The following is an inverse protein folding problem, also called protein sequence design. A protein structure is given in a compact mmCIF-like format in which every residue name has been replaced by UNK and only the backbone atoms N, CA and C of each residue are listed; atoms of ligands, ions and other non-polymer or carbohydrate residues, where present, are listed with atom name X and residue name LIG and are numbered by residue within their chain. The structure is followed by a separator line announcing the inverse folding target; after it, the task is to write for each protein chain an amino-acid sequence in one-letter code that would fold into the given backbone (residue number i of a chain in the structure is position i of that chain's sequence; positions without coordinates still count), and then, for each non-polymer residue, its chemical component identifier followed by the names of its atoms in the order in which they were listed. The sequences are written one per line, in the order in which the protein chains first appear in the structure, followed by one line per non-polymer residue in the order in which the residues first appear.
data_IF_328749605035
#
_entry.id   IF_328749605035
#
_cell.length_a   1.000
_cell.length_b   1.000
_cell.length_c   1.000
_cell.angle_alpha   90.00
_cell.angle_beta   90.00
_cell.angle_gamma   90.00
#
_symmetry.space_group_name_H-M   'P 1'
#
loop_
_entity.id
_entity.type
_entity.pdbx_description
1 polymer ?
#
# COMPACT_ATOMS: atom_id res chain seq x y z
N UNK A 1 -34.41 0.92 11.77
CA UNK A 1 -33.37 1.83 11.61
C UNK A 1 -31.64 1.74 11.57
N UNK A 2 -31.38 1.17 10.52
CA UNK A 2 -29.68 0.98 10.63
C UNK A 2 -29.03 2.33 10.39
N UNK A 3 -27.96 3.02 10.96
CA UNK A 3 -27.48 4.13 10.90
C UNK A 3 -26.38 3.36 9.83
N UNK A 4 -25.94 3.15 8.63
CA UNK A 4 -25.05 3.24 7.96
C UNK A 4 -23.81 4.65 8.01
N UNK A 5 -23.23 4.17 8.47
CA UNK A 5 -22.62 5.16 8.98
C UNK A 5 -21.11 5.27 7.23
N UNK A 6 -21.69 6.09 6.52
CA UNK A 6 -20.89 6.19 5.01
C UNK A 6 -19.48 6.85 5.79
N UNK A 7 -18.75 5.76 5.87
CA UNK A 7 -17.19 6.06 5.92
C UNK A 7 -16.93 6.58 4.79
N UNK A 8 -16.01 7.67 5.22
CA UNK A 8 -15.69 8.87 3.97
C UNK A 8 -15.14 7.85 2.78
N UNK A 9 -15.27 8.02 1.98
CA UNK A 9 -15.02 7.72 0.52
C UNK A 9 -13.56 7.73 0.20
N UNK A 10 -12.69 6.55 0.59
CA UNK A 10 -11.02 6.54 0.25
C UNK A 10 -10.50 7.41 -0.94
N UNK A 11 -10.39 8.52 -0.64
CA UNK A 11 -9.96 9.15 -1.87
C UNK A 11 -8.35 8.44 -2.42
N UNK A 12 -8.26 7.99 -4.23
CA UNK A 12 -6.99 7.71 -4.14
C UNK A 12 -6.67 8.82 -5.53
N UNK A 13 -5.19 9.03 -5.81
CA UNK A 13 -5.01 9.42 -6.44
C UNK A 13 -5.17 8.88 -8.44
N UNK A 14 -5.37 9.59 -9.26
CA UNK A 14 -5.64 8.80 -10.36
C UNK A 14 -4.16 8.48 -10.76
N UNK A 15 -4.06 7.67 -11.53
CA UNK A 15 -2.10 6.89 -12.14
C UNK A 15 -1.44 8.13 -12.46
N UNK A 16 -1.86 9.11 -13.25
CA UNK A 16 -1.15 10.10 -13.56
C UNK A 16 -0.27 10.82 -12.94
N UNK A 17 -1.21 11.43 -11.35
CA UNK A 17 -1.19 12.50 -10.33
C UNK A 17 -0.20 11.62 -9.39
N UNK A 18 -0.03 10.62 -9.88
CA UNK A 18 1.07 9.45 -8.53
C UNK A 18 2.60 10.38 -8.99
N UNK A 19 2.90 10.93 -7.87
CA UNK A 19 4.43 11.49 -7.75
C UNK A 19 5.24 10.33 -7.11
N UNK A 20 6.80 10.53 -7.90
CA UNK A 20 7.79 9.79 -7.87
C UNK A 20 8.32 10.07 -6.37
N UNK A 21 8.30 11.41 -6.28
CA UNK A 21 8.97 11.47 -4.65
C UNK A 21 7.96 11.12 -3.41
N UNK A 22 6.69 11.28 -3.78
CA UNK A 22 5.48 10.63 -2.87
C UNK A 22 5.86 8.89 -2.98
N UNK A 23 6.20 8.54 -3.77
CA UNK A 23 5.72 7.02 -3.87
C UNK A 23 7.54 6.44 -3.54
N UNK A 24 8.52 7.39 -3.42
CA UNK A 24 10.13 6.81 -3.28
C UNK A 24 10.02 6.73 -1.65
N UNK A 25 9.27 8.12 -0.72
CA UNK A 25 8.96 8.59 0.15
C UNK A 25 7.76 7.39 1.08
N UNK A 26 7.19 7.22 0.54
CA UNK A 26 6.41 5.99 0.45
C UNK A 26 6.73 4.70 1.01
N UNK A 27 7.88 4.18 -0.05
CA UNK A 27 8.71 3.35 0.14
C UNK A 27 9.99 3.15 0.87
N UNK A 28 10.25 4.36 1.85
CA UNK A 28 11.44 4.29 2.60
C UNK A 28 11.66 4.24 3.63
N UNK A 29 10.24 3.14 4.29
CA UNK A 29 9.97 3.08 5.53
C UNK A 29 9.89 1.57 5.55
N UNK A 30 10.68 1.10 6.47
CA UNK A 30 10.85 -0.71 6.15
C UNK A 30 9.28 -1.38 6.76
N UNK A 31 8.38 -0.67 7.27
CA UNK A 31 7.18 -1.51 7.96
C UNK A 31 6.48 -1.26 6.03
N UNK A 32 6.71 -0.20 5.37
CA UNK A 32 5.94 0.00 4.29
C UNK A 32 6.26 -1.00 3.04
N UNK A 33 7.43 -0.47 3.03
CA UNK A 33 8.18 -1.97 2.31
C UNK A 33 7.64 -3.61 2.32
N UNK A 34 7.47 -3.52 3.40
CA UNK A 34 7.09 -5.02 3.81
C UNK A 34 5.77 -5.29 3.46
N UNK A 35 4.61 -4.36 3.77
CA UNK A 35 3.25 -4.39 3.12
C UNK A 35 3.40 -4.45 2.16
N UNK A 36 4.46 -3.35 0.97
CA UNK A 36 4.02 -3.67 -0.31
C UNK A 36 4.60 -4.83 -1.17
N UNK A 37 5.62 -5.48 -0.22
CA UNK A 37 6.38 -6.86 -1.28
C UNK A 37 4.78 -8.06 -0.58
N UNK A 38 4.60 -7.71 0.27
CA UNK A 38 3.37 -8.66 0.79
C UNK A 38 2.26 -8.70 -0.47
N UNK A 39 2.01 -7.40 -0.69
CA UNK A 39 1.05 -7.36 -1.53
C UNK A 39 1.88 -7.47 -3.12
N UNK A 40 2.49 -7.64 -3.53
CA UNK A 40 3.59 -7.91 -4.17
C UNK A 40 3.53 -9.22 -5.04
N UNK A 41 3.32 -9.91 -3.69
CA UNK A 41 2.67 -11.87 -3.72
C UNK A 41 1.56 -11.96 -3.82
N UNK A 42 0.89 -11.40 -2.87
CA UNK A 42 -0.63 -11.33 -2.76
C UNK A 42 -1.48 -10.17 -3.15
N UNK A 43 -2.12 -10.12 -4.72
CA UNK A 43 -2.50 -8.54 -4.79
C UNK A 43 -3.47 -7.65 -4.11
N UNK A 44 -4.22 -8.92 -3.75
CA UNK A 44 -5.10 -8.42 -2.49
C UNK A 44 -5.24 -9.09 -1.26
N UNK A 45 -5.20 -8.15 -0.54
CA UNK A 45 -5.40 -9.04 1.23
C UNK A 45 -6.02 -7.90 1.83
N UNK A 46 -6.51 -8.53 3.07
CA UNK A 46 -7.47 -7.47 4.23
C UNK A 46 -6.35 -6.58 4.75
N UNK A 47 -6.55 -5.94 5.53
CA UNK A 47 -6.14 -4.74 6.31
C UNK A 47 -5.72 -4.86 7.43
N UNK A 48 -6.02 -6.11 7.87
CA UNK A 48 -5.56 -6.39 9.07
C UNK A 48 -4.34 -7.96 8.99
N UNK A 49 -4.37 -8.66 7.86
CA UNK A 49 -3.59 -9.73 7.72
C UNK A 49 -2.10 -9.43 7.40
N UNK A 50 -1.59 -8.39 7.27
CA UNK A 50 0.09 -8.68 7.01
C UNK A 50 0.96 -8.84 8.25
N UNK A 51 1.85 -9.16 7.63
CA UNK A 51 3.00 -9.77 8.45
C UNK A 51 3.88 -8.46 8.94
N UNK A 52 3.15 -7.68 9.95
CA UNK A 52 3.64 -6.72 10.71
C UNK A 52 3.21 -6.79 12.12
N UNK A 53 5.03 -6.60 12.93
CA UNK A 53 4.32 -6.56 14.40
C UNK A 53 4.08 -4.49 14.56
N UNK A 54 2.98 -4.06 14.24
CA UNK A 54 2.78 -2.56 14.57
C UNK A 54 1.47 -2.76 15.07
N UNK A 55 1.38 -1.24 15.89
CA UNK A 55 0.09 -0.99 16.38
C UNK A 55 -0.92 -1.20 15.39
N UNK A 56 -2.49 -0.89 15.17
CA UNK A 56 -3.06 -0.93 14.65
C UNK A 56 -3.38 0.71 13.87
N UNK A 57 -3.40 1.47 15.08
CA UNK A 57 -3.16 2.96 14.88
C UNK A 57 -2.22 3.03 13.55
N UNK A 58 -0.87 2.36 14.13
CA UNK A 58 0.29 2.83 12.71
C UNK A 58 0.27 2.25 11.73
N UNK A 59 -0.52 1.05 11.91
CA UNK A 59 -1.09 0.25 10.70
C UNK A 59 -2.27 1.34 9.82
N UNK A 60 -2.95 1.52 10.34
CA UNK A 60 -3.49 2.45 9.62
C UNK A 60 -2.94 3.79 8.98
N UNK A 61 -2.16 4.36 9.61
CA UNK A 61 -0.91 5.61 8.71
C UNK A 61 -0.52 4.98 8.48
N UNK A 62 0.73 4.31 7.79
CA UNK A 62 0.63 3.20 6.66
C UNK A 62 -0.27 3.23 5.83
N UNK A 63 -1.19 2.90 5.86
CA UNK A 63 -2.10 2.74 4.51
C UNK A 63 -2.70 3.96 4.02
N UNK A 64 -2.61 4.75 5.08
CA UNK A 64 -2.82 5.85 4.84
C UNK A 64 -1.86 6.82 3.75
N UNK A 65 -0.72 6.87 4.26
CA UNK A 65 0.82 7.01 3.29
C UNK A 65 0.61 6.65 1.90
N UNK A 66 0.46 4.96 1.95
CA UNK A 66 0.51 3.88 0.74
C UNK A 66 -0.68 4.37 -0.13
N UNK A 67 -1.60 5.00 0.61
CA UNK A 67 -2.57 5.39 -0.54
C UNK A 67 -2.68 6.30 -1.01
N UNK A 68 -1.53 7.66 -0.43
CA UNK A 68 -1.86 8.81 -1.02
C UNK A 68 -0.98 8.96 -2.08
N UNK A 69 0.36 8.45 -1.76
CA UNK A 69 1.00 8.11 -2.78
C UNK A 69 0.89 6.98 -4.01
N UNK A 70 -0.29 6.45 -4.35
CA UNK A 70 -1.18 6.01 -5.03
C UNK A 70 -0.81 4.60 -5.25
N UNK A 71 0.19 3.98 -4.17
CA UNK A 71 0.73 2.62 -4.29
C UNK A 71 -0.54 1.31 -4.04
N UNK A 72 -1.31 2.00 -3.01
CA UNK A 72 -2.00 0.92 -2.61
C UNK A 72 -3.67 1.86 -3.07
N UNK A 73 -4.49 0.66 -3.25
CA UNK A 73 -5.91 1.03 -3.16
C UNK A 73 -7.08 0.36 -2.31
N UNK A 74 -7.33 0.78 -1.96
CA UNK A 74 -8.39 -0.01 -0.28
C UNK A 74 -9.83 0.47 -1.08
N UNK A 75 -11.00 -1.35 -0.57
CA UNK A 75 -11.88 -1.04 -1.12
C UNK A 75 -12.66 -1.56 -0.30
N UNK A 76 -13.71 -1.30 0.63
CA UNK A 76 -14.77 -1.73 1.49
C UNK A 76 -15.42 -2.35 0.75
N UNK A 77 -15.18 -4.12 1.34
CA UNK A 77 -15.89 -5.00 0.92
C UNK A 77 -16.85 -5.72 2.10
N UNK A 78 -18.20 -5.65 2.02
CA UNK A 78 -18.90 -6.00 3.62
C UNK A 78 -18.58 -5.76 4.61
N UNK A 79 -17.63 -6.56 5.31
CA UNK A 79 -17.10 -5.94 6.80
C UNK A 79 -15.71 -6.16 7.01
N UNK A 80 -15.54 -6.30 5.76
CA UNK A 80 -13.44 -5.99 5.64
C UNK A 80 -12.94 -5.11 4.67
N UNK A 81 -11.94 -4.54 5.08
CA UNK A 81 -11.48 -3.84 4.42
C UNK A 81 -10.22 -4.66 3.48
N UNK A 82 -10.26 -4.40 1.98
CA UNK A 82 -9.45 -4.95 1.04
C UNK A 82 -8.17 -3.94 0.58
N UNK A 83 -6.98 -4.20 0.67
CA UNK A 83 -5.80 -3.64 0.01
C UNK A 83 -5.43 -3.97 -0.92
N UNK A 84 -5.34 -3.77 -2.33
CA UNK A 84 -4.24 -4.29 -3.67
C UNK A 84 -3.63 -2.82 -3.70
N UNK A 85 -2.44 -3.33 -4.26
CA UNK A 85 -1.46 -3.40 -4.90
C UNK A 85 -1.78 -2.91 -6.54
N UNK A 86 -1.50 -1.27 -6.53
CA UNK A 86 -1.49 -0.40 -8.19
C UNK A 86 -0.46 -0.86 -9.18
N UNK A 87 0.22 -2.40 -9.08
CA UNK A 87 1.32 -2.59 -9.75
C UNK A 87 1.39 -2.17 -11.12
N UNK A 88 0.14 -2.38 -11.75
CA UNK A 88 0.32 -2.12 -13.37
C UNK A 88 0.07 -0.98 -13.60
N UNK A 89 -0.51 0.40 -12.67
CA UNK A 89 -0.76 1.65 -12.52
C UNK A 89 0.56 2.12 -12.39
N UNK A 90 1.55 1.70 -11.67
CA UNK A 90 2.79 1.87 -10.86
C UNK A 90 3.29 1.49 -11.89
N UNK A 91 4.03 0.34 -13.08
CA UNK A 91 4.44 0.34 -13.99
C UNK A 91 4.35 0.42 -15.04
N UNK A 92 3.14 1.18 -15.71
CA UNK A 92 2.55 1.89 -16.95
C UNK A 92 3.04 3.18 -16.12
N UNK A 93 2.95 4.08 -14.99
CA UNK A 93 3.58 5.32 -15.03
C UNK A 93 5.17 5.62 -14.58
N UNK A 94 5.54 4.33 -14.31
CA UNK A 94 7.17 4.83 -13.91
C UNK A 94 7.47 2.83 -14.04
N UNK A 95 8.23 2.47 -15.35
CA UNK A 95 8.70 0.85 -15.69
C UNK A 95 9.35 0.18 -15.26
N UNK A 96 9.35 -0.67 -14.38
CA UNK A 96 10.53 -1.17 -13.69
C UNK A 96 11.09 -0.88 -12.38
N UNK A 97 10.65 0.74 -12.17
CA UNK A 97 10.91 0.73 -10.74
C UNK A 97 10.65 0.03 -9.42
N UNK A 98 9.12 -0.21 -9.47
CA UNK A 98 8.72 -1.48 -8.18
C UNK A 98 9.30 -2.37 -8.59
N UNK A 99 9.67 -3.15 -9.56
CA UNK A 99 10.06 -4.41 -9.29
C UNK A 99 11.96 -4.32 -9.10
N UNK A 100 12.36 -3.08 -9.25
CA UNK A 100 14.06 -2.94 -9.06
C UNK A 100 13.75 -2.54 -7.40
N UNK A 101 12.86 -1.97 -7.08
CA UNK A 101 12.90 -1.93 -5.41
C UNK A 101 12.99 -3.02 -4.87
N UNK A 102 11.90 -3.44 -4.92
CA UNK A 102 11.34 -4.98 -4.68
C UNK A 102 12.56 -6.10 -3.96
N UNK A 103 13.19 -5.99 -5.55
CA UNK A 103 14.36 -6.66 -5.91
C UNK A 103 15.37 -6.51 -4.89
N UNK A 104 15.93 -5.09 -5.05
CA UNK A 104 16.71 -4.41 -4.43
C UNK A 104 16.84 -4.50 -2.51
N UNK A 105 15.03 -4.50 -2.06
CA UNK A 105 14.99 -4.58 -0.91
C UNK A 105 14.90 -6.52 -0.22
N UNK A 106 14.55 -7.56 -1.33
CA UNK A 106 14.70 -8.88 -1.27
C UNK A 106 16.30 -9.17 -0.60
N UNK A 107 17.04 -8.19 -1.58
CA UNK A 107 18.64 -7.98 -1.54
C UNK A 107 19.20 -7.77 0.04
N UNK A 108 18.46 -6.71 0.47
CA UNK A 108 19.03 -6.06 1.93
C UNK A 108 19.08 -7.29 2.81
N UNK A 109 20.09 -7.20 3.30
CA UNK A 109 19.62 -8.06 4.57
C UNK A 109 18.85 -7.87 5.75
N UNK A 110 17.91 -8.06 6.15
CA UNK A 110 16.94 -7.22 7.03
C UNK A 110 17.99 -7.00 8.39
N UNK A 111 18.09 -5.53 8.78
CA UNK A 111 18.21 -5.34 9.81
C UNK A 111 17.75 -6.17 11.54
N UNK A 112 18.44 -6.94 11.96
CA UNK A 112 18.35 -7.57 13.44
C UNK A 112 17.86 -6.64 13.76
#
# INVERSE_FOLDING_TARGET
MARTSRRAALTHPEPEEIDLFDVLHALSDPTRMTIVRTLSTEPERACGTFPVDVAPSTLSHHFKVLREAGLIHQREEANRRLTALRAAELDARFPGLLAAVLAAYDRTPEAR
#
